data_IF_391145385544
#
_entry.id   IF_391145385544
#
_cell.length_a   1.000
_cell.length_b   1.000
_cell.length_c   1.000
_cell.angle_alpha   90.00
_cell.angle_beta   90.00
_cell.angle_gamma   90.00
#
_symmetry.space_group_name_H-M   'P 1'
#
loop_
_entity.id
_entity.type
_entity.pdbx_description
1 polymer ?
#
# COMPACT_ATOMS: atom_id res chain seq x y z
N UNK A 1 16.55 -11.51 -28.98
CA UNK A 1 16.19 -10.57 -28.26
C UNK A 1 14.81 -10.27 -27.21
N UNK A 2 14.59 -10.56 -26.14
CA UNK A 2 13.57 -10.99 -25.77
C UNK A 2 12.57 -10.04 -25.58
N UNK A 3 11.42 -10.26 -26.82
CA UNK A 3 10.41 -9.31 -26.27
C UNK A 3 9.67 -8.33 -25.44
N UNK A 4 9.50 -9.29 -24.58
CA UNK A 4 9.02 -8.88 -23.22
C UNK A 4 10.14 -7.51 -22.82
N UNK A 5 11.05 -8.17 -22.40
CA UNK A 5 12.67 -7.05 -22.31
C UNK A 5 12.43 -5.55 -23.06
N UNK A 6 12.38 -5.75 -24.33
CA UNK A 6 12.21 -4.38 -24.84
C UNK A 6 10.86 -3.96 -24.78
N UNK A 7 9.75 -4.50 -24.56
CA UNK A 7 8.22 -4.04 -24.37
C UNK A 7 8.27 -3.17 -23.01
N UNK A 8 8.79 -3.93 -22.28
CA UNK A 8 9.36 -3.23 -20.59
C UNK A 8 9.72 -2.15 -20.69
N UNK A 9 11.21 -2.06 -21.25
CA UNK A 9 11.75 -0.42 -21.80
C UNK A 9 11.27 0.43 -22.11
N UNK A 10 10.60 0.29 -23.30
CA UNK A 10 9.34 0.85 -23.87
C UNK A 10 8.24 1.56 -22.99
N UNK A 11 7.27 0.85 -21.95
CA UNK A 11 6.69 0.86 -21.19
C UNK A 11 7.08 1.89 -19.78
N UNK A 12 8.31 1.36 -19.14
CA UNK A 12 9.19 2.14 -18.32
C UNK A 12 9.53 3.73 -18.88
N UNK A 13 9.89 4.13 -20.18
CA UNK A 13 10.27 5.15 -20.63
C UNK A 13 9.02 6.15 -20.88
N UNK A 14 7.78 5.50 -21.51
CA UNK A 14 6.61 6.04 -21.14
C UNK A 14 5.90 6.46 -20.31
N UNK A 15 5.77 5.66 -19.20
CA UNK A 15 5.61 6.49 -17.49
C UNK A 15 6.44 7.19 -16.85
N UNK A 16 7.91 7.14 -17.36
CA UNK A 16 8.57 8.68 -16.59
C UNK A 16 8.55 9.87 -16.94
N UNK A 17 7.60 9.53 -19.01
CA UNK A 17 7.36 10.58 -19.47
C UNK A 17 6.38 11.39 -19.58
N UNK A 18 5.36 10.77 -18.23
CA UNK A 18 3.89 10.81 -18.18
C UNK A 18 4.12 11.89 -17.14
N UNK A 19 3.85 13.14 -16.93
CA UNK A 19 3.89 14.33 -15.80
C UNK A 19 2.84 13.82 -15.08
N UNK A 20 1.96 12.99 -15.04
CA UNK A 20 0.81 12.47 -14.28
C UNK A 20 1.42 11.88 -12.39
N UNK A 21 2.73 10.95 -13.25
CA UNK A 21 3.72 10.19 -12.08
C UNK A 21 4.23 11.16 -11.17
N UNK A 22 4.89 12.01 -12.08
CA UNK A 22 5.76 12.72 -11.17
C UNK A 22 4.78 13.68 -10.63
N UNK A 23 3.67 14.32 -10.81
CA UNK A 23 2.93 15.24 -9.76
C UNK A 23 2.60 14.39 -8.66
N UNK A 24 2.21 12.52 -8.90
CA UNK A 24 1.93 12.04 -7.39
C UNK A 24 3.17 12.32 -6.45
N UNK A 25 4.36 11.56 -7.39
CA UNK A 25 5.62 11.75 -6.20
C UNK A 25 5.72 12.92 -5.81
N UNK A 26 5.68 14.33 -6.68
CA UNK A 26 6.58 15.72 -5.78
C UNK A 26 4.76 16.00 -4.85
N UNK A 27 3.35 15.56 -5.04
CA UNK A 27 2.91 15.42 -3.99
C UNK A 27 2.97 14.81 -2.81
N UNK A 28 3.20 13.59 -2.90
CA UNK A 28 3.68 12.57 -1.85
C UNK A 28 5.03 12.88 -1.57
N UNK A 29 6.03 13.71 -1.64
CA UNK A 29 7.10 14.27 -1.24
C UNK A 29 7.18 15.73 -0.62
N UNK A 30 6.29 16.46 -1.15
CA UNK A 30 6.33 17.74 -0.51
C UNK A 30 4.72 17.36 0.83
N UNK A 31 4.10 16.21 1.01
CA UNK A 31 3.21 15.66 2.01
C UNK A 31 4.26 15.21 3.04
N UNK A 32 5.12 14.29 2.72
CA UNK A 32 5.84 13.23 3.62
C UNK A 32 7.11 14.64 4.49
N UNK A 33 7.86 15.90 3.59
CA UNK A 33 8.39 16.65 4.08
C UNK A 33 7.20 17.63 4.71
N UNK A 34 6.01 18.07 4.56
CA UNK A 34 5.30 19.08 5.27
C UNK A 34 4.79 18.19 7.02
N UNK A 35 4.66 16.73 6.29
CA UNK A 35 4.00 16.36 7.90
C UNK A 35 5.46 15.98 8.89
N UNK A 36 6.31 15.05 8.06
CA UNK A 36 8.35 15.29 8.82
C UNK A 36 8.38 16.83 9.61
N UNK A 37 8.32 18.13 8.78
CA UNK A 37 8.77 19.28 9.27
C UNK A 37 7.69 19.48 10.52
N UNK A 38 6.38 19.72 9.65
CA UNK A 38 4.83 19.80 10.87
C UNK A 38 4.85 19.67 12.35
N UNK A 39 5.85 18.25 11.99
CA UNK A 39 5.55 17.01 13.69
C UNK A 39 6.50 17.53 13.98
N UNK A 40 7.81 17.81 13.64
CA UNK A 40 9.13 18.13 14.26
C UNK A 40 8.96 19.31 14.84
N UNK A 41 8.47 20.36 14.10
CA UNK A 41 8.12 21.73 15.47
C UNK A 41 7.02 21.72 16.24
N UNK A 42 5.53 20.76 16.12
CA UNK A 42 4.92 20.17 17.31
C UNK A 42 5.78 19.59 18.27
N UNK A 43 6.81 18.86 17.77
CA UNK A 43 7.27 18.00 18.65
C UNK A 43 8.25 19.07 19.86
N UNK A 44 9.47 20.19 18.58
CA UNK A 44 9.60 20.71 19.72
C UNK A 44 8.91 21.87 20.48
N UNK A 45 8.05 22.32 20.20
CA UNK A 45 6.98 22.98 21.13
C UNK A 45 6.23 22.10 21.69
N UNK A 46 6.12 21.01 21.92
CA UNK A 46 5.89 19.99 22.55
C UNK A 46 6.54 19.56 24.06
N UNK A 47 7.78 19.61 23.66
CA UNK A 47 9.13 19.00 24.32
C UNK A 47 9.35 20.23 24.90
N UNK A 48 9.26 21.47 24.73
CA UNK A 48 9.39 22.81 26.24
C UNK A 48 8.33 22.92 26.76
N UNK A 49 7.26 22.68 26.86
CA UNK A 49 6.10 22.82 27.95
C UNK A 49 5.40 21.68 28.01
N UNK A 50 6.00 20.75 28.41
CA UNK A 50 5.47 19.16 28.81
C UNK A 50 4.00 18.91 29.35
N UNK A 51 4.25 20.35 30.30
CA UNK A 51 2.55 20.41 31.05
C UNK A 51 1.27 21.27 30.71
N UNK A 52 1.62 21.42 29.32
CA UNK A 52 0.74 22.69 28.63
C UNK A 52 0.00 21.41 28.14
N UNK A 53 0.33 20.17 27.45
CA UNK A 53 -0.50 19.17 26.31
C UNK A 53 -0.85 17.93 27.70
N UNK A 54 -2.31 18.39 27.78
CA UNK A 54 -3.17 17.72 28.36
C UNK A 54 -2.92 17.46 30.22
N UNK A 55 -3.77 16.59 30.89
CA UNK A 55 -4.00 16.50 32.08
C UNK A 55 -2.58 15.32 32.31
N UNK A 56 -1.41 15.55 31.89
CA UNK A 56 -0.26 14.55 32.21
C UNK A 56 0.49 15.35 33.36
N UNK A 57 -0.07 15.63 34.07
CA UNK A 57 1.03 15.90 35.73
C UNK A 57 1.37 14.69 36.05
N UNK A 58 2.95 15.04 35.40
CA UNK A 58 3.88 13.48 35.72
C UNK A 58 4.29 12.42 34.55
N UNK A 59 4.26 13.08 33.32
CA UNK A 59 5.05 12.24 32.27
C UNK A 59 6.52 12.64 32.84
N UNK A 60 7.03 11.42 32.56
CA UNK A 60 8.70 11.99 32.49
C UNK A 60 8.88 12.37 30.92
N UNK A 61 10.27 13.66 30.36
CA UNK A 61 10.39 13.82 29.57
C UNK A 61 10.49 12.79 28.29
N UNK A 62 11.58 11.84 28.69
CA UNK A 62 11.72 11.35 27.86
C UNK A 62 10.78 10.09 27.25
N UNK A 63 10.03 9.97 28.16
CA UNK A 63 8.65 9.17 28.26
C UNK A 63 7.48 9.97 27.14
N UNK A 64 7.44 11.36 26.94
CA UNK A 64 7.05 11.80 26.17
C UNK A 64 7.41 11.73 24.79
N UNK A 65 8.82 11.95 25.06
CA UNK A 65 9.35 12.08 23.55
C UNK A 65 9.63 11.01 22.46
N UNK A 66 9.78 9.73 23.89
CA UNK A 66 9.38 8.76 22.57
C UNK A 66 8.04 8.02 22.20
N UNK A 67 6.92 8.59 23.04
CA UNK A 67 5.89 8.76 22.30
C UNK A 67 5.50 9.58 20.53
N UNK A 68 5.90 11.05 21.10
CA UNK A 68 5.31 11.81 19.96
C UNK A 68 6.45 11.38 18.91
N UNK A 69 7.54 10.34 18.98
CA UNK A 69 8.22 9.22 17.74
C UNK A 69 7.53 8.63 17.35
N UNK A 70 7.01 7.75 18.05
CA UNK A 70 6.20 6.40 17.82
C UNK A 70 4.62 7.01 16.72
N UNK A 71 4.07 7.84 17.55
CA UNK A 71 2.59 8.82 16.78
C UNK A 71 3.54 9.29 15.31
N UNK A 72 4.59 10.18 15.39
CA UNK A 72 4.96 10.40 13.85
C UNK A 72 5.20 9.49 13.13
N UNK A 73 6.10 7.91 13.59
CA UNK A 73 6.48 7.24 12.44
C UNK A 73 4.77 6.32 12.41
N UNK A 74 3.75 6.73 12.92
CA UNK A 74 2.21 5.41 12.54
C UNK A 74 1.93 6.70 11.69
N UNK A 75 1.78 7.92 11.78
CA UNK A 75 1.23 9.10 10.64
C UNK A 75 2.48 9.19 9.20
N UNK A 76 3.45 8.58 9.52
CA UNK A 76 4.18 8.56 8.19
C UNK A 76 3.91 7.08 7.51
N UNK A 77 3.41 6.23 8.01
CA UNK A 77 3.45 4.91 7.42
C UNK A 77 2.06 5.11 6.87
N UNK A 78 0.87 5.44 7.70
CA UNK A 78 -0.45 5.65 7.01
C UNK A 78 -0.19 6.96 5.44
N UNK A 79 0.81 7.94 5.90
CA UNK A 79 0.71 8.80 4.46
C UNK A 79 1.39 7.91 3.20
N UNK A 80 2.75 7.23 4.02
CA UNK A 80 3.01 6.45 2.50
C UNK A 80 2.35 5.20 2.09
N UNK A 81 1.64 4.86 2.95
CA UNK A 81 0.29 3.86 2.29
C UNK A 81 -0.44 4.65 1.49
N UNK A 82 -1.14 5.46 1.56
CA UNK A 82 -1.84 6.51 0.81
C UNK A 82 -1.29 7.00 -0.13
N UNK A 83 -0.33 6.92 -0.34
CA UNK A 83 0.40 7.80 -1.62
C UNK A 83 0.70 6.55 -2.52
N UNK A 84 1.00 5.48 -1.74
CA UNK A 84 1.65 4.08 -2.87
C UNK A 84 0.22 3.52 -3.38
N UNK A 85 -0.65 3.61 -2.52
CA UNK A 85 -2.23 3.20 -3.21
C UNK A 85 -2.20 4.40 -4.51
N UNK A 86 -2.24 5.96 -4.17
CA UNK A 86 -2.80 6.72 -5.05
C UNK A 86 -1.50 6.13 -6.53
N UNK A 87 -0.05 6.20 -6.20
CA UNK A 87 0.55 5.61 -7.56
C UNK A 87 0.08 4.63 -8.09
N UNK A 88 -0.49 3.24 -7.56
CA UNK A 88 -1.20 2.66 -8.15
C UNK A 88 -2.20 2.37 -8.65
N UNK A 89 -2.94 3.81 -8.62
CA UNK A 89 -4.08 3.67 -9.31
C UNK A 89 -3.62 4.68 -10.41
N UNK A 90 -2.49 5.50 -10.26
CA UNK A 90 -2.30 6.15 -11.60
C UNK A 90 -1.81 5.30 -12.28
N UNK A 91 -0.58 4.30 -11.78
CA UNK A 91 0.00 3.34 -13.09
C UNK A 91 -1.13 2.26 -13.64
N UNK A 92 -2.11 1.50 -13.02
CA UNK A 92 -3.04 0.74 -13.29
C UNK A 92 -4.08 1.23 -14.19
N UNK A 93 -4.49 2.55 -14.32
CA UNK A 93 -4.92 3.09 -15.25
C UNK A 93 -4.58 3.54 -15.93
N UNK A 94 -3.33 4.22 -16.32
CA UNK A 94 -2.42 4.31 -17.24
C UNK A 94 -1.34 3.37 -18.46
N UNK A 95 -1.14 2.26 -17.65
CA UNK A 95 -0.04 1.19 -18.26
C UNK A 95 -0.86 0.55 -19.74
N UNK A 96 -1.73 -0.04 -19.54
CA UNK A 96 -2.01 -0.51 -20.67
C UNK A 96 -3.83 0.20 -21.51
N UNK A 97 -4.64 0.98 -20.81
CA UNK A 97 -6.05 1.11 -21.52
C UNK A 97 -5.28 2.28 -22.44
N UNK A 98 -4.55 3.71 -22.22
CA UNK A 98 -3.85 4.49 -23.51
C UNK A 98 -3.75 3.62 -24.72
N UNK A 99 -3.09 2.51 -24.34
CA UNK A 99 -2.16 1.84 -25.67
C UNK A 99 -3.41 0.72 -26.53
N UNK A 100 -4.65 0.98 -25.46
CA UNK A 100 -6.17 0.14 -26.05
C UNK A 100 -6.25 1.00 -26.70
N UNK A 101 -6.71 2.41 -26.58
CA UNK A 101 -7.57 3.44 -26.57
C UNK A 101 -6.93 3.64 -27.70
N UNK A 102 -5.64 4.81 -28.10
CA UNK A 102 -4.92 4.85 -29.04
C UNK A 102 -4.87 4.10 -30.39
N UNK A 103 -5.19 2.74 -30.15
CA UNK A 103 -5.05 1.51 -31.14
C UNK A 103 -3.18 1.64 -31.65
N UNK A 104 -2.64 1.99 -30.34
CA UNK A 104 -1.10 1.61 -30.65
C UNK A 104 -0.78 0.31 -30.78
N UNK A 105 -1.47 -0.49 -29.90
CA UNK A 105 -1.84 -1.87 -29.67
C UNK A 105 -1.89 -2.47 -30.59
N UNK A 106 -2.68 -2.43 -31.87
CA UNK A 106 -2.87 -2.95 -33.40
C UNK A 106 -1.05 -2.98 -34.00
N UNK A 107 -0.72 -1.58 -34.03
CA UNK A 107 0.50 -1.30 -34.60
C UNK A 107 1.54 -2.43 -34.10
N UNK A 108 1.73 -2.78 -32.78
CA UNK A 108 2.54 -3.89 -31.41
C UNK A 108 2.37 -4.61 -31.97
N UNK A 109 0.84 -5.36 -32.48
CA UNK A 109 1.09 -6.77 -32.58
C UNK A 109 1.22 -7.25 -34.27
N UNK A 110 1.18 -6.10 -34.87
CA UNK A 110 1.84 -6.47 -36.65
C UNK A 110 3.14 -6.96 -36.55
N UNK A 111 4.04 -6.49 -35.15
CA UNK A 111 5.35 -7.01 -35.31
C UNK A 111 5.54 -8.58 -34.49
N UNK A 112 6.49 -9.31 -34.72
CA UNK A 112 6.51 -10.85 -34.13
C UNK A 112 6.27 -10.44 -32.50
N UNK A 113 5.82 -9.86 -31.83
CA UNK A 113 5.84 -9.99 -30.47
C UNK A 113 4.67 -10.76 -29.74
N UNK A 114 4.73 -11.74 -29.45
CA UNK A 114 4.03 -12.83 -28.53
C UNK A 114 3.18 -11.62 -27.71
N UNK A 115 1.43 -11.66 -27.59
CA UNK A 115 0.73 -11.31 -26.92
C UNK A 115 1.34 -11.95 -25.03
N UNK A 116 1.71 -12.72 -25.05
CA UNK A 116 2.65 -13.06 -23.42
C UNK A 116 3.41 -11.88 -23.39
N UNK A 117 4.75 -11.78 -24.20
CA UNK A 117 5.74 -11.09 -24.46
C UNK A 117 5.01 -9.44 -24.12
N UNK A 118 4.47 -9.59 -24.50
CA UNK A 118 3.55 -7.56 -24.72
C UNK A 118 2.69 -7.42 -23.02
N UNK A 119 1.93 -8.73 -22.47
CA UNK A 119 1.54 -8.63 -21.09
C UNK A 119 2.57 -8.76 -20.12
N UNK A 120 3.51 -9.28 -20.24
CA UNK A 120 4.54 -9.50 -18.85
C UNK A 120 4.99 -8.37 -19.09
N UNK A 121 5.70 -7.50 -20.13
CA UNK A 121 6.62 -6.52 -20.96
C UNK A 121 5.78 -5.49 -19.62
N UNK A 122 4.41 -5.35 -20.25
CA UNK A 122 3.54 -4.34 -19.50
C UNK A 122 3.76 -4.44 -17.79
N UNK A 123 3.21 -5.25 -17.46
CA UNK A 123 2.94 -5.99 -16.06
C UNK A 123 4.36 -5.43 -14.98
N UNK A 124 5.68 -5.88 -15.85
CA UNK A 124 7.02 -5.61 -15.01
C UNK A 124 7.27 -4.41 -15.18
N UNK A 125 6.99 -3.82 -16.60
CA UNK A 125 7.35 -2.29 -16.14
C UNK A 125 6.63 -1.55 -15.20
N UNK A 126 4.91 -2.12 -15.29
CA UNK A 126 4.05 -1.21 -14.05
C UNK A 126 4.88 -1.48 -12.29
N UNK A 127 4.89 -2.58 -12.48
CA UNK A 127 5.39 -3.45 -11.16
C UNK A 127 6.92 -2.54 -10.33
N UNK A 128 7.59 -2.60 -11.64
CA UNK A 128 9.35 -2.02 -11.24
C UNK A 128 9.20 -0.10 -11.11
N UNK A 129 7.82 0.09 -11.94
CA UNK A 129 7.87 1.60 -11.89
C UNK A 129 7.22 2.31 -10.47
N UNK A 130 6.51 0.91 -9.88
CA UNK A 130 5.79 1.06 -8.68
C UNK A 130 6.98 1.14 -7.47
N UNK A 131 7.78 -0.04 -7.50
CA UNK A 131 8.74 -0.21 -6.83
C UNK A 131 9.88 0.96 -6.78
N UNK A 132 10.08 1.76 -7.73
CA UNK A 132 11.18 2.34 -7.60
C UNK A 132 10.41 3.71 -7.01
N UNK A 133 9.16 4.45 -7.60
CA UNK A 133 8.78 5.64 -7.13
C UNK A 133 8.44 5.31 -5.07
N UNK A 134 7.43 4.25 -5.10
CA UNK A 134 7.20 4.02 -3.52
C UNK A 134 8.70 3.83 -2.80
N UNK A 135 9.31 3.49 -3.55
CA UNK A 135 10.81 3.23 -3.16
C UNK A 135 11.43 4.57 -3.07
N UNK A 136 11.27 5.77 -3.76
CA UNK A 136 11.88 6.51 -3.16
C UNK A 136 11.16 7.28 -2.31
N UNK A 137 10.01 7.16 -2.26
CA UNK A 137 9.04 7.88 -0.68
C UNK A 137 9.69 7.56 0.10
N UNK A 138 9.64 6.26 0.11
CA UNK A 138 10.18 5.21 1.74
C UNK A 138 11.95 5.93 2.07
N UNK A 139 12.47 6.16 1.17
CA UNK A 139 14.02 6.78 1.21
C UNK A 139 13.94 8.51 1.55
N UNK A 140 12.88 8.45 1.35
CA UNK A 140 12.68 10.16 1.44
C UNK A 140 12.09 10.17 3.18
N UNK A 141 11.28 9.16 3.37
CA UNK A 141 10.59 9.12 4.70
C UNK A 141 11.67 8.14 5.48
N UNK A 142 12.37 7.94 5.40
CA UNK A 142 13.64 7.55 6.39
C UNK A 142 14.74 8.51 6.46
N UNK A 143 14.65 9.28 5.17
CA UNK A 143 15.47 10.71 5.81
C UNK A 143 14.88 11.40 6.42
N UNK A 144 13.69 11.73 6.65
CA UNK A 144 13.09 12.40 7.52
C UNK A 144 13.07 11.66 9.01
N UNK A 145 12.98 10.67 9.52
CA UNK A 145 13.40 9.75 10.71
C UNK A 145 14.46 9.84 10.86
N UNK A 146 15.47 9.66 10.07
CA UNK A 146 16.44 10.27 10.50
C UNK A 146 17.20 11.59 11.28
N UNK A 147 16.54 12.66 11.08
CA UNK A 147 16.09 14.04 11.62
C UNK A 147 15.77 14.02 12.74
N UNK A 148 15.04 12.99 13.21
CA UNK A 148 14.06 12.40 14.60
C UNK A 148 14.83 11.80 15.47
N UNK A 149 16.47 11.49 15.13
CA UNK A 149 17.10 10.38 16.22
C UNK A 149 16.97 9.23 15.94
N UNK A 150 16.43 8.57 14.72
CA UNK A 150 16.52 7.19 14.19
C UNK A 150 16.27 5.96 15.53
N UNK A 151 15.53 5.26 15.00
CA UNK A 151 15.82 3.77 16.21
C UNK A 151 14.49 2.91 15.77
N UNK A 152 13.57 3.17 14.49
CA UNK A 152 12.32 2.40 14.39
C UNK A 152 12.64 2.08 12.54
N UNK A 153 14.11 1.89 12.17
CA UNK A 153 14.02 1.87 11.12
C UNK A 153 13.59 0.19 10.38
N UNK A 154 14.04 -0.43 10.67
CA UNK A 154 13.47 -1.58 10.58
C UNK A 154 12.06 -2.10 10.94
N UNK A 155 11.29 -1.25 11.26
CA UNK A 155 9.89 -1.57 11.11
C UNK A 155 9.16 -0.67 9.84
N UNK A 156 10.04 0.63 9.70
CA UNK A 156 9.63 0.99 8.60
C UNK A 156 10.26 -0.02 7.10
N UNK A 157 10.70 -0.92 6.67
CA UNK A 157 11.39 -1.64 5.75
C UNK A 157 10.17 -2.77 5.71
N UNK A 158 9.64 -3.48 7.24
CA UNK A 158 8.80 -4.14 7.21
C UNK A 158 6.90 -3.55 6.66
N UNK A 159 6.83 -2.59 6.77
CA UNK A 159 6.02 -1.66 6.38
C UNK A 159 6.02 -1.26 5.21
N UNK A 160 7.39 -1.01 4.33
CA UNK A 160 7.23 -0.59 3.43
C UNK A 160 7.03 -1.90 2.33
N UNK A 161 7.35 -2.99 2.55
CA UNK A 161 7.25 -3.78 1.64
C UNK A 161 6.14 -4.44 1.93
N UNK A 162 4.51 -4.24 2.84
CA UNK A 162 3.62 -5.14 3.10
C UNK A 162 2.88 -3.54 2.08
N UNK A 163 3.76 -2.69 2.29
CA UNK A 163 2.75 -1.46 1.44
C UNK A 163 2.89 -1.41 -0.27
N UNK A 164 4.09 -1.96 -0.75
CA UNK A 164 4.60 -1.64 -2.17
C UNK A 164 3.71 -3.21 -2.33
N UNK A 165 3.49 -4.37 -1.71
CA UNK A 165 2.80 -5.42 -1.78
C UNK A 165 1.70 -5.38 -2.21
N UNK A 166 0.62 -4.53 -1.62
CA UNK A 166 -0.64 -4.19 -1.30
C UNK A 166 -0.84 -3.52 -2.88
N UNK A 167 -0.41 -2.47 -3.09
CA UNK A 167 0.06 -1.75 -3.81
C UNK A 167 0.06 -2.18 -5.59
N UNK A 168 0.74 -3.27 -5.26
CA UNK A 168 0.92 -3.93 -6.27
C UNK A 168 -0.51 -4.41 -6.92
N UNK A 169 -0.82 -5.66 -6.08
CA UNK A 169 -2.95 -5.95 -6.19
C UNK A 169 -3.31 -5.05 -6.49
N UNK A 170 -3.71 -4.10 -5.72
CA UNK A 170 -4.65 -2.66 -6.23
C UNK A 170 -4.06 -2.27 -7.30
N UNK A 171 -3.40 -2.24 -7.66
CA UNK A 171 -2.61 -1.92 -9.52
C UNK A 171 -3.17 -2.86 -10.33
N UNK A 172 -2.84 -4.29 -10.13
CA UNK A 172 -3.05 -5.24 -11.08
C UNK A 172 -4.67 -5.19 -11.17
N UNK A 173 -5.12 -5.20 -9.95
CA UNK A 173 -6.95 -5.38 -10.15
C UNK A 173 -7.86 -3.99 -11.22
N UNK A 174 -6.73 -2.73 -10.87
CA UNK A 174 -7.18 -1.74 -11.47
C UNK A 174 -7.13 -1.74 -13.32
N UNK A 175 -5.62 -2.46 -13.59
CA UNK A 175 -5.05 -2.39 -14.65
C UNK A 175 -5.66 -3.95 -15.43
N UNK A 176 -6.50 -4.67 -14.63
CA UNK A 176 -7.26 -6.03 -15.37
C UNK A 176 -8.92 -5.33 -15.58
N UNK A 177 -9.12 -4.92 -14.87
CA UNK A 177 -10.80 -3.77 -15.04
C UNK A 177 -10.37 -2.90 -16.18
N UNK A 178 -9.71 -2.02 -16.06
CA UNK A 178 -9.49 -1.40 -17.20
C UNK A 178 -9.17 -1.84 -19.04
N UNK A 179 -8.79 -3.19 -18.81
CA UNK A 179 -9.25 -4.00 -20.15
C UNK A 179 -10.49 -3.94 -20.39
N UNK A 180 -11.73 -3.79 -19.74
CA UNK A 180 -13.06 -4.29 -19.91
C UNK A 180 -13.90 -3.14 -19.97
N UNK A 181 -13.63 -1.66 -19.20
CA UNK A 181 -14.33 -0.68 -18.77
C UNK A 181 -13.21 0.35 -19.06
N UNK A 182 -14.11 1.60 -18.91
CA UNK A 182 -13.41 2.91 -18.86
C UNK A 182 -11.94 3.13 -17.83
N UNK A 183 -11.30 3.71 -17.78
CA UNK A 183 -10.05 3.93 -16.94
C UNK A 183 -10.77 4.53 -15.44
N UNK A 184 -11.55 5.69 -15.20
CA UNK A 184 -12.05 5.94 -14.63
C UNK A 184 -12.82 5.07 -13.78
N UNK A 185 -13.91 4.19 -14.57
CA UNK A 185 -14.76 3.52 -13.76
C UNK A 185 -14.66 2.60 -13.18
N UNK A 186 -12.74 1.47 -13.49
CA UNK A 186 -12.24 1.18 -13.66
C UNK A 186 -11.85 1.27 -11.75
N UNK A 187 -10.72 2.64 -12.35
CA UNK A 187 -10.59 3.00 -10.79
C UNK A 187 -11.40 3.14 -9.85
N UNK A 188 -12.86 3.27 -10.04
CA UNK A 188 -13.74 3.74 -8.68
C UNK A 188 -14.07 2.30 -8.46
N UNK A 189 -14.39 1.64 -9.23
CA UNK A 189 -14.45 -0.26 -9.04
C UNK A 189 -13.40 -1.08 -8.59
N UNK A 190 -12.45 -0.89 -8.55
CA UNK A 190 -11.01 -1.11 -7.49
C UNK A 190 -10.83 -0.25 -6.37
N UNK A 191 -11.26 0.43 -6.46
CA UNK A 191 -11.40 1.41 -5.33
C UNK A 191 -12.47 0.96 -4.19
N UNK A 192 -13.60 0.79 -4.44
CA UNK A 192 -14.57 0.05 -3.68
C UNK A 192 -14.50 -1.53 -3.12
N UNK A 193 -14.06 -1.89 -4.44
CA UNK A 193 -13.89 -3.41 -4.12
C UNK A 193 -12.72 -3.50 -3.08
N UNK A 194 -11.62 -3.10 -3.41
CA UNK A 194 -10.26 -3.33 -2.51
C UNK A 194 -10.71 -2.35 -1.33
N UNK A 195 -11.12 -1.15 -1.01
CA UNK A 195 -10.94 -0.53 0.16
C UNK A 195 -12.15 -0.74 1.04
N UNK A 196 -13.32 -0.47 0.31
CA UNK A 196 -14.62 -0.69 1.09
C UNK A 196 -14.68 -1.90 0.89
N UNK A 197 -15.19 -3.00 0.00
CA UNK A 197 -15.38 -4.50 0.53
C UNK A 197 -14.87 -5.38 1.12
N UNK A 198 -13.11 -5.41 1.00
CA UNK A 198 -12.22 -5.99 1.37
C UNK A 198 -11.83 -5.46 2.71
N UNK A 199 -11.63 -4.38 2.88
CA UNK A 199 -11.35 -3.47 4.25
C UNK A 199 -12.74 -4.09 5.47
N UNK A 200 -14.17 -3.78 4.79
CA UNK A 200 -14.92 -3.92 5.53
C UNK A 200 -14.96 -5.28 6.22
N UNK A 201 -14.68 -6.43 4.99
CA UNK A 201 -14.77 -7.82 5.48
C UNK A 201 -13.65 -8.55 6.27
N UNK A 202 -12.42 -7.98 6.43
CA UNK A 202 -11.44 -7.90 6.85
C UNK A 202 -11.45 -7.46 8.34
N UNK A 203 -12.34 -6.14 8.38
CA UNK A 203 -12.52 -5.60 9.59
C UNK A 203 -13.20 -6.86 10.72
N UNK A 204 -14.41 -7.32 9.52
CA UNK A 204 -15.20 -8.07 10.99
C UNK A 204 -14.31 -9.01 11.00
N UNK A 205 -13.91 -9.91 10.44
CA UNK A 205 -13.09 -10.73 10.55
C UNK A 205 -11.88 -10.70 11.30
N UNK A 206 -12.02 -9.88 11.86
CA UNK A 206 -10.48 -9.29 12.96
C UNK A 206 -11.21 -9.27 14.29
N UNK A 207 -12.70 -8.67 14.17
CA UNK A 207 -13.66 -8.61 15.12
C UNK A 207 -14.51 -9.79 15.71
N UNK A 208 -14.30 -10.63 14.74
CA UNK A 208 -14.71 -12.23 14.87
C UNK A 208 -13.66 -13.10 16.05
N UNK A 209 -12.41 -12.93 15.00
CA UNK A 209 -10.84 -13.46 15.94
C UNK A 209 -10.81 -12.80 17.00
N UNK A 210 -11.72 -12.12 17.19
CA UNK A 210 -10.88 -10.88 18.74
C UNK A 210 -11.65 -11.22 19.79
N UNK A 211 -12.83 -12.01 19.22
CA UNK A 211 -13.67 -12.71 20.25
C UNK A 211 -14.80 -11.84 20.60
N UNK A 212 -15.28 -10.43 20.08
CA UNK A 212 -16.32 -9.36 20.17
C UNK A 212 -17.32 -10.19 19.70
N UNK A 213 -17.46 -11.08 18.10
CA UNK A 213 -18.67 -11.67 18.31
C UNK A 213 -18.66 -12.96 18.51
N UNK A 214 -19.74 -13.56 19.40
CA UNK A 214 -19.89 -14.88 20.35
C UNK A 214 -20.48 -15.20 19.19
N UNK A 215 -20.78 -15.49 18.14
CA UNK A 215 -21.44 -16.17 17.59
C UNK A 215 -20.68 -17.19 15.89
N UNK A 216 -20.32 -18.21 16.28
CA UNK A 216 -19.28 -19.36 15.56
C UNK A 216 -19.60 -19.36 14.13
N UNK A 217 -21.51 -19.30 13.92
CA UNK A 217 -21.89 -19.44 12.52
C UNK A 217 -21.22 -17.73 11.40
N UNK A 218 -21.31 -16.49 12.54
CA UNK A 218 -20.87 -15.17 12.15
C UNK A 218 -19.67 -15.38 11.60
N UNK A 219 -18.26 -15.99 12.49
CA UNK A 219 -17.33 -16.08 12.58
C UNK A 219 -16.95 -17.07 11.01
N UNK A 220 -17.35 -18.31 11.04
CA UNK A 220 -17.14 -19.44 9.84
C UNK A 220 -17.73 -18.77 8.61
N UNK A 221 -18.67 -18.07 8.41
CA UNK A 221 -19.15 -16.78 7.22
C UNK A 221 -18.03 -16.02 6.66
N UNK A 222 -17.27 -15.07 8.09
CA UNK A 222 -16.92 -14.39 7.47
C UNK A 222 -15.32 -14.58 7.37
N UNK A 223 -14.86 -16.14 8.09
CA UNK A 223 -13.50 -16.46 7.87
C UNK A 223 -13.80 -16.72 6.08
N UNK A 224 -14.83 -17.41 5.06
CA UNK A 224 -14.96 -17.52 4.57
C UNK A 224 -15.09 -16.56 3.16
N UNK A 225 -15.39 -15.84 3.71
CA UNK A 225 -15.45 -14.23 2.64
C UNK A 225 -14.09 -13.76 3.14
N UNK A 226 -13.25 -13.87 3.91
CA UNK A 226 -11.94 -13.42 3.81
C UNK A 226 -10.82 -13.77 2.96
N UNK A 227 -11.23 -15.08 3.12
CA UNK A 227 -10.49 -15.95 1.76
C UNK A 227 -10.96 -15.97 0.71
N UNK A 228 -12.07 -15.66 0.14
CA UNK A 228 -12.67 -15.40 -0.93
C UNK A 228 -12.15 -13.51 -1.41
N UNK A 229 -11.81 -12.71 -0.56
CA UNK A 229 -11.17 -12.04 -1.20
C UNK A 229 -9.76 -11.43 -0.85
N UNK A 230 -9.03 -9.84 -1.38
CA UNK A 230 -7.86 -9.88 -1.87
C UNK A 230 -7.71 -8.83 -0.52
N UNK A 231 -6.86 -9.80 1.01
CA UNK A 231 -6.84 -8.83 2.03
C UNK A 231 -4.95 -8.60 2.44
N UNK A 232 -5.17 -7.23 2.83
CA UNK A 232 -4.48 -6.25 2.63
C UNK A 232 -3.27 -7.19 3.76
N UNK A 233 -1.84 -7.31 2.91
CA UNK A 233 -0.28 -7.69 3.72
C UNK A 233 -0.30 -6.51 4.97
N UNK A 234 -0.14 -7.20 6.20
CA UNK A 234 0.27 -5.99 7.23
C UNK A 234 1.57 -7.11 7.84
N UNK A 235 2.02 -5.52 8.42
CA UNK A 235 3.60 -5.90 8.97
C UNK A 235 3.22 -5.92 10.43
N UNK A 236 4.67 -6.69 11.36
CA UNK A 236 4.65 -6.41 12.12
C UNK A 236 4.71 -4.86 13.15
N UNK A 237 5.61 -4.34 11.83
CA UNK A 237 5.81 -2.66 12.83
C UNK A 237 4.51 -2.52 13.26
N UNK A 238 3.10 -2.22 12.59
CA UNK A 238 2.85 -2.10 12.89
C UNK A 238 1.67 -2.30 14.70
N UNK A 239 2.39 -3.46 14.95
CA UNK A 239 1.72 -4.26 16.50
C UNK A 239 2.80 -3.90 17.04
N UNK A 240 3.90 -3.87 16.59
CA UNK A 240 5.58 -3.50 17.77
C UNK A 240 5.13 -1.79 18.14
N UNK A 241 4.95 -1.24 17.37
CA UNK A 241 4.66 0.25 17.53
C UNK A 241 3.61 0.57 18.11
N UNK A 242 1.73 0.10 18.25
CA UNK A 242 1.05 -0.08 19.21
C UNK A 242 1.40 -0.85 20.59
N UNK A 243 2.21 -1.65 20.25
CA UNK A 243 3.06 -2.35 21.82
C UNK A 243 3.53 -1.50 22.82
N UNK A 244 4.25 -0.68 22.15
CA UNK A 244 5.65 0.52 22.62
C UNK A 244 4.62 1.37 23.19
N UNK A 245 3.90 1.85 22.35
CA UNK A 245 3.13 2.67 22.75
C UNK A 245 1.56 2.07 24.09
N UNK A 246 1.72 1.24 24.45
CA UNK A 246 0.71 0.78 25.35
C UNK A 246 1.50 0.45 26.38
N UNK A 247 2.87 0.27 26.34
CA UNK A 247 3.98 -0.40 27.28
C UNK A 247 4.16 1.63 28.14
N UNK A 248 4.15 2.43 27.21
CA UNK A 248 4.64 3.44 27.34
C UNK A 248 3.46 4.45 28.31
N UNK A 249 2.42 4.36 28.05
CA UNK A 249 0.95 5.00 28.55
C UNK A 249 0.47 3.98 30.03
N UNK A 250 1.54 3.00 31.01
CA UNK A 250 1.61 2.33 31.53
C UNK A 250 -0.14 1.43 31.68
N UNK A 251 0.02 1.00 30.62
CA UNK A 251 -1.19 0.49 30.44
C UNK A 251 -0.79 -1.39 30.95
N UNK A 252 -1.09 -1.68 31.91
CA UNK A 252 -1.45 -2.81 32.64
C UNK A 252 -1.51 -4.23 31.35
N UNK A 253 -1.57 -5.29 30.98
CA UNK A 253 -1.39 -6.19 30.01
C UNK A 253 -3.12 -6.24 29.68
N UNK A 254 -3.45 -5.43 28.98
CA UNK A 254 -4.77 -5.57 28.43
C UNK A 254 -4.52 -6.25 26.87
N UNK A 255 -4.40 -7.18 26.60
CA UNK A 255 -4.27 -8.26 25.49
C UNK A 255 -5.95 -7.91 24.84
N UNK A 256 -6.77 -7.35 25.46
CA UNK A 256 -8.01 -6.74 24.67
C UNK A 256 -7.74 -5.32 24.04
N UNK A 257 -6.80 -4.13 24.12
CA UNK A 257 -6.33 -3.73 23.26
C UNK A 257 -5.20 -4.26 22.07
N UNK A 258 -4.28 -5.17 22.26
CA UNK A 258 -3.55 -5.56 21.39
C UNK A 258 -4.69 -6.74 20.03
N UNK A 259 -5.63 -6.70 21.13
CA UNK A 259 -6.67 -7.83 19.96
C UNK A 259 -7.37 -7.16 18.78
N UNK A 260 -7.45 -5.85 19.02
CA UNK A 260 -7.83 -4.95 17.99
C UNK A 260 -7.06 -4.68 17.25
N UNK A 261 -5.69 -4.74 17.04
CA UNK A 261 -4.81 -4.38 16.39
C UNK A 261 -4.18 -5.97 15.47
N UNK A 262 -4.46 -5.75 14.12
CA UNK A 262 -4.08 -6.78 13.14
C UNK A 262 -2.56 -8.01 13.07
N UNK A 263 -2.87 -9.17 13.58
CA UNK A 263 -1.45 -9.34 13.36
C UNK A 263 -0.90 -9.57 11.92
N UNK A 264 0.53 -9.60 12.85
CA UNK A 264 1.68 -9.75 11.47
C UNK A 264 1.23 -10.70 10.45
N UNK A 265 1.15 -10.74 9.03
CA UNK A 265 0.45 -11.62 7.82
C UNK A 265 1.29 -12.62 8.16
N UNK A 266 0.71 -14.08 8.31
CA UNK A 266 1.35 -14.90 7.84
C UNK A 266 1.91 -15.88 6.74
N UNK A 267 2.15 -17.13 6.72
CA UNK A 267 2.86 -17.71 5.71
C UNK A 267 1.58 -17.86 4.60
N UNK A 268 0.31 -18.37 4.89
CA UNK A 268 -1.45 -18.05 4.26
C UNK A 268 -1.48 -16.91 3.73
N UNK A 269 -1.63 -16.27 4.59
CA UNK A 269 -1.75 -14.68 3.98
C UNK A 269 -0.20 -14.27 2.47
N UNK A 270 0.64 -14.48 2.86
CA UNK A 270 1.75 -14.09 1.71
C UNK A 270 1.28 -15.53 0.40
N UNK A 271 1.08 -16.22 0.77
CA UNK A 271 0.54 -17.20 -0.21
C UNK A 271 -0.69 -16.67 -1.39
N UNK A 272 -1.82 -16.47 -0.10
CA UNK A 272 -2.95 -16.10 -1.03
C UNK A 272 -3.03 -14.71 -1.44
N UNK A 273 -1.50 -13.62 -1.01
CA UNK A 273 -1.42 -12.70 -1.98
C UNK A 273 -0.94 -12.91 -3.43
N UNK A 274 0.46 -13.95 -3.12
CA UNK A 274 1.21 -14.53 -4.37
C UNK A 274 0.02 -14.88 -5.32
N UNK A 275 -1.23 -15.65 -4.57
CA UNK A 275 -2.04 -16.59 -5.89
C UNK A 275 -3.18 -15.37 -6.38
N UNK A 276 -3.40 -14.25 -5.75
CA UNK A 276 -4.16 -13.11 -5.85
C UNK A 276 -3.51 -12.30 -7.11
N UNK A 277 -2.25 -11.65 -6.62
CA UNK A 277 -1.19 -11.50 -8.01
C UNK A 277 -1.30 -12.54 -9.25
N UNK A 278 -1.41 -13.73 -9.11
CA UNK A 278 -0.70 -14.29 -10.26
C UNK A 278 -2.45 -14.10 -10.94
N UNK A 279 -3.98 -14.49 -10.58
CA UNK A 279 -4.88 -14.42 -10.64
C UNK A 279 -5.28 -12.77 -11.31
N UNK A 280 -4.70 -11.39 -11.29
CA UNK A 280 -5.18 -10.53 -12.02
C UNK A 280 -4.26 -10.50 -12.89
N UNK A 281 -2.88 -10.95 -13.11
CA UNK A 281 -2.15 -10.85 -13.75
C UNK A 281 -2.45 -11.89 -14.93
N UNK A 282 -2.92 -13.07 -14.65
CA UNK A 282 -3.75 -13.99 -15.44
C UNK A 282 -5.15 -13.14 -16.04
N UNK A 283 -5.82 -12.53 -15.40
CA UNK A 283 -6.76 -11.76 -15.95
C UNK A 283 -6.60 -11.00 -17.17
N UNK A 284 -5.80 -10.02 -16.76
CA UNK A 284 -5.29 -9.19 -17.66
C UNK A 284 -4.15 -9.49 -19.22
N UNK A 285 -3.60 -11.04 -19.09
CA UNK A 285 -3.25 -11.61 -20.25
C UNK A 285 -4.38 -12.05 -20.88
N UNK A 286 -5.31 -12.61 -20.26
CA UNK A 286 -6.35 -13.31 -20.58
C UNK A 286 -7.43 -12.05 -21.36
N UNK A 287 -7.49 -11.14 -20.96
CA UNK A 287 -8.25 -9.65 -21.59
C UNK A 287 -7.58 -9.22 -22.83
N UNK A 288 -6.26 -8.99 -22.64
CA UNK A 288 -5.62 -8.72 -23.70
C UNK A 288 -5.59 -10.10 -25.02
N UNK A 289 -5.17 -11.41 -24.77
CA UNK A 289 -5.39 -12.05 -25.83
C UNK A 289 -7.06 -11.87 -26.29
N UNK A 290 -8.18 -12.37 -25.40
CA UNK A 290 -9.15 -11.92 -26.15
C UNK A 290 -9.61 -10.95 -27.67
N UNK A 291 -9.10 -9.72 -26.93
CA UNK A 291 -9.40 -8.59 -27.75
C UNK A 291 -8.47 -8.94 -28.94
N UNK A 292 -9.63 -9.12 -29.99
CA UNK A 292 -9.67 -8.72 -31.42
C UNK A 292 -9.17 -7.23 -31.90
N UNK A 293 -7.82 -7.27 -32.13
CA UNK A 293 -7.03 -5.95 -33.13
C UNK A 293 -6.50 -6.33 -34.33
#
# INVERSE_FOLDING_TARGET
MNGALAVSRYTLLELSRRRVLLVFFIIGALGIIALGGGLKILYQVASSNPNNFGNASNVDAATFDRFLELLFVSYLFQALSVFALLIAFGIGMTAIYHDLESGAAVSIFSKPVSRFAFTIGKLAAAVAGLIVIVGLLAVEARLIMFLFGGGLESALTGQLLAVVANAIVVMLIVLSLSTWMNNILAAIAAFIYYNVITGVISTIHMLADGGVIGNNVVRDVFDVLYWLVPHQLVSSAVRDLAQAEIQISGGVENNQALATIPSPSGAGDIAWWVFTVLVFAGLVYYAVRRRQV
#
